data_IF_219396205058
#
_entry.id   IF_219396205058
#
_cell.length_a   1.000
_cell.length_b   1.000
_cell.length_c   1.000
_cell.angle_alpha   90.00
_cell.angle_beta   90.00
_cell.angle_gamma   90.00
#
_symmetry.space_group_name_H-M   'P 1'
#
loop_
_entity.id
_entity.type
_entity.pdbx_description
1 polymer ?
#
# COMPACT_ATOMS: atom_id res chain seq x y z
N UNK A 1 -18.37 23.38 -2.78
CA UNK A 1 -17.46 22.93 -1.16
C UNK A 1 -17.24 21.59 -1.72
N UNK A 2 -15.88 20.93 -1.62
CA UNK A 2 -15.97 19.14 -2.27
C UNK A 2 -16.96 18.24 -1.22
N UNK A 3 -17.42 17.51 -1.95
CA UNK A 3 -18.18 16.47 -1.37
C UNK A 3 -17.43 15.51 -0.57
N UNK A 4 -17.61 15.30 0.56
CA UNK A 4 -16.90 14.16 1.30
C UNK A 4 -17.11 12.75 0.34
N UNK A 5 -16.11 12.19 0.39
CA UNK A 5 -16.13 10.15 -0.21
C UNK A 5 -16.73 9.99 0.97
N UNK A 6 -17.53 8.50 0.25
CA UNK A 6 -17.75 7.60 1.18
C UNK A 6 -18.03 6.51 0.74
N UNK A 7 -17.49 5.54 2.15
CA UNK A 7 -17.27 3.96 2.17
C UNK A 7 -18.97 3.39 2.75
N UNK A 8 -18.80 1.97 2.61
CA UNK A 8 -20.01 1.90 3.13
C UNK A 8 -19.38 0.45 3.91
N UNK A 9 -20.36 -0.62 4.66
CA UNK A 9 -19.43 -1.76 4.86
C UNK A 9 -20.76 -2.91 5.17
N UNK A 10 -20.09 -3.78 4.37
CA UNK A 10 -21.48 -4.78 4.49
C UNK A 10 -21.46 -5.90 5.76
N UNK A 11 -22.84 -6.34 5.78
CA UNK A 11 -23.16 -7.29 6.90
C UNK A 11 -22.23 -8.16 7.17
N UNK A 12 -21.29 -9.03 6.69
CA UNK A 12 -20.48 -9.85 6.20
C UNK A 12 -19.13 -9.48 7.40
N UNK A 13 -18.96 -7.80 7.08
CA UNK A 13 -18.04 -7.97 7.85
C UNK A 13 -18.49 -7.96 9.44
N UNK A 14 -19.73 -7.87 9.65
CA UNK A 14 -20.11 -7.26 11.45
C UNK A 14 -19.83 -9.02 11.92
N UNK A 15 -19.62 -8.82 13.28
CA UNK A 15 -19.02 -9.79 14.19
C UNK A 15 -17.74 -10.60 13.80
N UNK A 16 -16.83 -10.45 12.50
CA UNK A 16 -15.80 -10.88 12.27
C UNK A 16 -15.11 -10.07 13.17
N UNK A 17 -14.15 -10.56 14.39
CA UNK A 17 -13.27 -10.21 15.08
C UNK A 17 -14.22 -10.09 15.98
N UNK A 18 -13.27 -9.40 17.28
CA UNK A 18 -13.71 -8.82 18.60
C UNK A 18 -14.42 -7.34 18.45
N UNK A 19 -13.77 -6.91 17.56
CA UNK A 19 -14.41 -5.02 17.20
C UNK A 19 -15.13 -4.60 16.02
N UNK A 20 -15.88 -3.60 16.12
CA UNK A 20 -16.89 -3.06 15.41
C UNK A 20 -15.67 -2.50 14.07
N UNK A 21 -15.99 -2.93 12.91
CA UNK A 21 -15.33 -2.32 11.78
C UNK A 21 -14.65 -1.11 11.82
N UNK A 22 -15.32 -0.09 12.04
CA UNK A 22 -15.55 1.53 11.77
C UNK A 22 -14.19 1.74 12.98
N UNK A 23 -13.96 1.10 13.93
CA UNK A 23 -12.27 0.83 14.59
C UNK A 23 -10.67 1.14 13.30
N UNK A 24 -11.37 -0.35 13.03
CA UNK A 24 -10.10 -0.37 11.47
C UNK A 24 -10.04 0.97 11.25
N UNK A 25 -11.04 1.35 10.39
CA UNK A 25 -10.94 2.81 9.49
C UNK A 25 -10.52 3.99 10.68
N UNK A 26 -10.68 4.23 11.60
CA UNK A 26 -10.80 4.98 11.83
C UNK A 26 -9.25 5.23 12.59
N UNK A 27 -8.50 3.93 12.69
CA UNK A 27 -6.88 3.92 13.42
C UNK A 27 -6.33 3.69 11.82
N UNK A 28 -6.55 3.37 10.16
CA UNK A 28 -5.93 3.39 9.53
C UNK A 28 -6.02 5.13 9.18
N UNK A 29 -7.37 5.75 9.69
CA UNK A 29 -7.25 7.52 9.27
C UNK A 29 -6.51 8.06 10.20
N UNK A 30 -6.09 7.51 11.84
CA UNK A 30 -5.30 7.90 12.27
C UNK A 30 -3.57 7.90 11.99
N UNK A 31 -3.65 6.89 11.40
CA UNK A 31 -1.95 6.42 11.01
C UNK A 31 -2.08 7.48 10.11
N UNK A 32 -2.77 7.93 8.89
CA UNK A 32 -2.62 8.63 7.78
C UNK A 32 -2.55 10.46 8.31
N UNK A 33 -3.51 10.71 9.15
CA UNK A 33 -2.85 11.76 9.54
C UNK A 33 -1.91 12.05 10.49
N UNK A 34 -1.27 11.27 11.37
CA UNK A 34 -0.21 11.28 11.69
C UNK A 34 0.98 11.66 10.72
N UNK A 35 1.45 10.48 9.99
CA UNK A 35 2.42 10.36 8.74
C UNK A 35 2.28 12.28 8.00
N UNK A 36 1.06 12.40 7.63
CA UNK A 36 1.22 13.41 6.86
C UNK A 36 1.51 14.82 8.14
N UNK A 37 1.08 14.88 9.38
CA UNK A 37 1.68 15.89 10.06
C UNK A 37 3.15 16.05 10.21
N UNK A 38 3.80 14.84 10.50
CA UNK A 38 5.28 14.47 10.54
C UNK A 38 5.93 14.89 9.36
N UNK A 39 5.38 14.66 7.92
CA UNK A 39 5.66 14.88 6.86
C UNK A 39 5.74 16.32 6.46
N UNK A 40 4.25 17.21 7.14
CA UNK A 40 4.73 18.78 7.51
C UNK A 40 5.86 19.41 8.05
N UNK A 41 6.75 18.67 8.99
CA UNK A 41 7.54 19.20 9.89
C UNK A 41 8.64 18.84 9.51
N UNK A 42 9.49 20.54 9.26
CA UNK A 42 10.86 20.57 8.77
C UNK A 42 11.92 19.87 9.87
N UNK A 43 11.30 19.73 11.09
CA UNK A 43 12.70 19.48 12.03
C UNK A 43 12.61 17.67 12.30
N UNK A 44 11.15 17.36 11.76
CA UNK A 44 11.06 15.67 12.10
C UNK A 44 12.06 14.80 10.95
N UNK A 45 12.96 14.68 11.75
CA UNK A 45 14.57 13.62 11.23
C UNK A 45 14.40 12.89 10.58
N UNK A 46 14.05 11.85 11.91
CA UNK A 46 13.58 10.61 11.92
C UNK A 46 12.81 10.14 10.70
N UNK A 47 11.56 10.68 10.97
CA UNK A 47 10.32 10.29 9.65
C UNK A 47 10.67 10.82 8.56
N UNK A 48 11.49 11.73 8.42
CA UNK A 48 12.03 11.97 6.80
C UNK A 48 13.34 11.16 6.48
N UNK A 49 14.05 10.51 7.49
CA UNK A 49 14.56 9.37 7.19
C UNK A 49 13.84 8.03 6.77
N UNK A 50 12.25 7.97 7.48
CA UNK A 50 11.52 7.09 6.80
C UNK A 50 11.12 7.00 5.83
N UNK A 51 10.82 8.33 5.34
CA UNK A 51 10.19 8.73 4.21
C UNK A 51 11.13 8.29 2.59
N UNK A 52 12.36 8.45 3.65
CA UNK A 52 13.74 8.38 2.06
C UNK A 52 14.15 6.88 2.20
N UNK A 53 14.12 5.78 2.94
CA UNK A 53 14.04 4.78 3.01
C UNK A 53 12.90 3.85 2.22
N UNK A 54 11.45 4.49 2.13
CA UNK A 54 10.36 3.89 1.85
C UNK A 54 10.15 4.24 0.44
N UNK A 55 10.60 5.70 0.07
CA UNK A 55 10.44 6.13 -0.85
C UNK A 55 11.22 6.66 -1.94
N UNK A 56 12.65 5.59 -1.60
CA UNK A 56 13.72 5.79 -2.24
C UNK A 56 14.40 7.01 -2.99
N UNK A 57 14.05 8.47 -2.27
CA UNK A 57 14.34 9.51 -2.24
C UNK A 57 14.38 10.89 -1.50
N UNK A 58 15.21 11.70 -0.85
CA UNK A 58 15.29 12.75 -0.54
C UNK A 58 13.73 13.30 -0.07
N UNK A 59 13.24 13.77 0.96
CA UNK A 59 11.93 14.10 1.97
C UNK A 59 12.19 15.68 0.46
N UNK A 60 13.46 16.14 0.25
CA UNK A 60 13.92 17.24 0.20
C UNK A 60 13.44 17.66 -1.75
N UNK A 61 13.39 16.13 -2.42
CA UNK A 61 13.36 16.07 -3.61
C UNK A 61 12.10 16.66 -4.47
N UNK A 62 12.67 16.98 -5.34
CA UNK A 62 11.54 18.00 -6.35
C UNK A 62 11.30 17.29 -7.89
N UNK A 63 11.67 15.85 -8.36
CA UNK A 63 11.30 15.48 -9.38
C UNK A 63 9.50 15.19 -9.12
N UNK A 64 9.35 15.20 -9.97
CA UNK A 64 7.83 15.21 -10.39
C UNK A 64 7.73 13.91 -10.95
N UNK A 65 6.38 12.89 -10.83
CA UNK A 65 6.46 11.79 -11.48
C UNK A 65 4.71 12.06 -12.05
N UNK A 66 4.52 10.90 -13.10
CA UNK A 66 2.92 10.77 -13.46
C UNK A 66 1.96 10.36 -12.16
N UNK A 67 0.85 10.80 -12.06
CA UNK A 67 -0.19 9.77 -11.30
C UNK A 67 0.39 8.44 -11.50
N UNK A 68 0.15 7.60 -10.80
CA UNK A 68 0.09 5.96 -10.86
C UNK A 68 -0.61 5.29 -11.90
N UNK A 69 -0.03 4.27 -12.66
CA UNK A 69 -0.85 3.95 -13.24
C UNK A 69 -2.50 3.36 -13.41
N UNK A 70 -2.69 2.95 -12.26
CA UNK A 70 -3.99 2.65 -11.90
C UNK A 70 -5.07 4.13 -12.19
N UNK A 71 -4.44 5.15 -11.69
CA UNK A 71 -4.81 6.15 -11.56
C UNK A 71 -5.42 6.79 -12.82
N UNK A 72 -5.00 6.74 -13.63
CA UNK A 72 -4.32 7.25 -14.98
C UNK A 72 -5.27 6.57 -15.92
N UNK A 73 -5.48 5.08 -15.89
CA UNK A 73 -6.38 4.40 -16.65
C UNK A 73 -8.22 4.72 -15.85
N UNK A 74 -8.37 5.32 -14.43
CA UNK A 74 -9.29 5.39 -14.13
C UNK A 74 -9.95 6.73 -14.78
N UNK A 75 -8.93 7.48 -14.69
CA UNK A 75 -9.41 9.54 -15.40
C UNK A 75 -8.49 9.77 -16.52
N UNK A 76 -7.64 9.00 -17.11
CA UNK A 76 -7.12 9.68 -18.17
C UNK A 76 -5.83 10.07 -18.12
N UNK A 77 -5.02 9.53 -18.91
CA UNK A 77 -3.62 10.46 -18.93
C UNK A 77 -3.57 11.67 -18.49
N UNK A 78 -2.57 12.40 -17.47
CA UNK A 78 -2.59 13.36 -16.85
C UNK A 78 -1.79 14.34 -17.62
N UNK A 79 -1.72 15.76 -17.67
CA UNK A 79 -0.43 16.31 -18.54
C UNK A 79 0.86 16.76 -16.88
N UNK A 80 1.91 16.63 -17.68
CA UNK A 80 3.34 16.74 -17.16
C UNK A 80 3.18 18.11 -15.98
N UNK A 81 2.36 19.06 -16.60
CA UNK A 81 1.88 20.16 -15.66
C UNK A 81 0.81 20.10 -14.21
N UNK A 82 0.55 18.83 -14.46
CA UNK A 82 -0.21 18.33 -13.08
C UNK A 82 0.27 17.47 -11.80
N UNK A 83 1.70 17.11 -12.93
CA UNK A 83 2.60 16.31 -11.54
C UNK A 83 3.33 16.76 -10.73
N UNK A 84 3.20 16.11 -9.40
CA UNK A 84 3.54 16.52 -8.37
C UNK A 84 4.48 15.56 -7.60
N UNK A 85 5.52 16.12 -6.89
CA UNK A 85 6.95 15.61 -6.04
C UNK A 85 5.99 14.29 -5.18
N UNK A 86 6.90 13.57 -5.31
CA UNK A 86 6.74 12.36 -4.61
C UNK A 86 5.94 12.75 -2.69
N UNK A 87 6.74 13.49 -2.63
CA UNK A 87 6.16 14.68 -1.17
C UNK A 87 4.55 15.08 -0.89
N UNK A 88 4.72 15.98 -2.01
CA UNK A 88 3.53 16.79 -2.01
C UNK A 88 1.89 15.71 -2.76
N UNK A 89 2.33 14.64 -3.74
CA UNK A 89 1.70 13.52 -3.63
C UNK A 89 0.93 12.78 -2.63
N UNK A 90 2.02 12.16 -1.65
CA UNK A 90 1.78 11.30 -0.63
C UNK A 90 1.50 11.95 0.51
N UNK A 91 1.82 13.46 1.13
CA UNK A 91 0.82 14.45 2.10
C UNK A 91 -0.63 14.46 1.21
N UNK A 92 -0.84 14.88 -0.03
CA UNK A 92 -2.06 15.29 -0.09
C UNK A 92 -2.73 13.79 -0.41
N UNK A 93 -2.45 12.69 -0.64
CA UNK A 93 -3.25 11.07 -0.73
C UNK A 93 -3.46 11.39 1.22
N UNK A 94 -2.64 11.33 2.31
CA UNK A 94 -2.74 11.29 3.26
C UNK A 94 -3.58 12.03 4.13
N UNK A 95 -3.35 13.47 3.84
CA UNK A 95 -4.60 14.30 4.40
C UNK A 95 -5.53 14.46 3.93
N UNK A 96 -5.81 14.17 2.75
CA UNK A 96 -7.65 13.80 1.76
C UNK A 96 -7.81 12.38 2.61
N UNK A 97 -7.24 11.36 2.73
CA UNK A 97 -8.23 9.77 3.33
C UNK A 97 -8.20 10.40 4.89
N UNK A 98 -7.29 10.97 5.81
CA UNK A 98 -7.11 11.25 7.30
C UNK A 98 -8.85 11.98 7.25
N UNK A 99 -9.07 13.12 6.21
CA UNK A 99 -10.19 13.89 6.83
C UNK A 99 -11.54 13.68 6.50
N UNK A 100 -11.34 13.32 4.67
CA UNK A 100 -12.33 13.77 3.98
C UNK A 100 -13.51 11.85 3.45
N UNK A 101 -13.03 11.02 4.60
CA UNK A 101 -13.96 10.34 4.06
C UNK A 101 -14.96 9.73 5.24
N UNK A 102 -15.97 8.93 5.25
CA UNK A 102 -17.24 8.93 6.05
C UNK A 102 -18.03 7.87 5.28
N UNK A 103 -18.59 7.24 6.46
CA UNK A 103 -19.54 6.38 6.73
C UNK A 103 -20.71 6.09 5.81
N UNK A 104 -20.62 5.87 4.79
CA UNK A 104 -22.38 5.94 4.47
C UNK A 104 -23.40 4.82 4.58
N UNK A 105 -25.13 4.65 5.02
CA UNK A 105 -26.05 3.59 4.92
C UNK A 105 -26.14 3.20 3.40
N UNK A 106 -25.93 3.93 2.66
CA UNK A 106 -26.39 3.43 1.18
C UNK A 106 -25.49 3.44 0.23
N UNK A 107 -24.96 1.76 0.25
CA UNK A 107 -24.43 0.94 -0.53
C UNK A 107 -24.31 1.35 -2.06
N UNK A 108 -25.23 2.18 -2.38
CA UNK A 108 -25.29 2.38 -3.84
C UNK A 108 -24.28 3.68 -3.73
N UNK A 109 -24.42 4.82 -3.09
CA UNK A 109 -23.90 5.73 -2.73
C UNK A 109 -22.29 6.13 -2.81
N UNK A 110 -21.82 4.62 -1.90
CA UNK A 110 -20.24 4.44 -1.85
C UNK A 110 -19.57 4.04 -2.71
N UNK A 111 -18.32 5.23 -2.57
CA UNK A 111 -17.44 5.08 -3.55
C UNK A 111 -16.80 4.27 -2.94
N UNK A 112 -16.52 3.77 -1.87
CA UNK A 112 -15.87 2.24 -1.22
C UNK A 112 -16.42 1.08 -0.76
N UNK A 113 -16.68 -0.16 -1.07
CA UNK A 113 -17.37 -0.98 -0.37
C UNK A 113 -16.72 -2.29 -0.20
N UNK A 114 -16.69 -2.68 1.30
CA UNK A 114 -15.99 -3.18 1.55
C UNK A 114 -17.13 -4.86 2.60
N UNK A 115 -16.12 -5.71 1.95
CA UNK A 115 -16.77 -7.33 2.09
C UNK A 115 -16.24 -8.12 3.10
N UNK A 116 -16.40 -8.88 3.40
CA UNK A 116 -15.87 -10.25 4.13
C UNK A 116 -16.14 -11.67 4.31
N UNK A 117 -16.84 -11.96 3.29
CA UNK A 117 -17.71 -12.93 2.47
C UNK A 117 -16.97 -13.35 1.97
N UNK A 118 -15.27 -13.86 2.22
CA UNK A 118 -14.50 -14.82 1.91
C UNK A 118 -14.87 -15.15 0.31
N UNK A 119 -15.20 -14.10 -0.58
CA UNK A 119 -15.31 -14.55 -1.81
C UNK A 119 -16.81 -15.48 -2.22
N UNK A 120 -17.50 -15.38 -1.11
CA UNK A 120 -18.81 -15.89 -1.53
C UNK A 120 -19.70 -15.26 -2.02
N UNK A 121 -19.83 -14.44 -2.27
CA UNK A 121 -20.56 -13.43 -3.68
C UNK A 121 -19.70 -13.57 -4.89
N UNK A 122 -18.94 -14.32 -5.53
CA UNK A 122 -18.39 -14.33 -7.00
C UNK A 122 -19.12 -15.69 -7.13
N UNK A 123 -19.91 -15.67 -8.27
CA UNK A 123 -20.78 -16.63 -8.86
C UNK A 123 -20.30 -17.22 -9.97
N UNK A 124 -20.10 -18.77 -9.68
CA UNK A 124 -19.65 -19.34 -11.49
C UNK A 124 -20.37 -19.02 -12.52
N UNK A 125 -20.35 -18.72 -13.77
CA UNK A 125 -20.50 -18.53 -14.80
C UNK A 125 -20.77 -19.59 -15.86
N UNK A 126 -21.67 -19.26 -16.89
CA UNK A 126 -21.50 -20.67 -17.93
C UNK A 126 -20.78 -19.70 -19.02
N UNK A 127 -20.00 -18.36 -19.18
CA UNK A 127 -19.50 -17.91 -20.21
C UNK A 127 -18.40 -18.83 -19.80
N UNK A 128 -17.58 -19.10 -21.68
CA UNK A 128 -16.79 -20.27 -21.82
C UNK A 128 -15.28 -19.21 -21.37
N UNK A 129 -15.28 -18.20 -21.61
CA UNK A 129 -14.04 -17.30 -21.01
C UNK A 129 -13.91 -16.65 -19.82
N UNK A 130 -14.91 -16.82 -19.00
CA UNK A 130 -14.79 -16.38 -17.42
C UNK A 130 -15.44 -17.19 -16.52
N UNK A 131 -14.51 -18.23 -15.50
CA UNK A 131 -14.68 -18.72 -14.36
C UNK A 131 -16.07 -18.64 -13.47
N UNK A 132 -15.94 -17.02 -13.09
CA UNK A 132 -16.72 -16.28 -11.94
C UNK A 132 -16.99 -14.61 -12.26
N UNK A 133 -18.24 -14.85 -11.97
CA UNK A 133 -18.74 -13.00 -11.85
C UNK A 133 -19.03 -12.33 -10.28
N UNK A 134 -18.77 -11.34 -10.62
CA UNK A 134 -19.29 -10.53 -9.19
C UNK A 134 -20.14 -9.87 -9.55
N UNK A 135 -21.21 -10.10 -9.11
CA UNK A 135 -22.67 -9.09 -9.02
C UNK A 135 -22.67 -7.95 -8.84
N UNK A 136 -21.52 -7.39 -7.73
CA UNK A 136 -21.51 -6.16 -6.82
C UNK A 136 -20.79 -5.09 -8.20
N UNK A 137 -19.63 -5.56 -8.36
CA UNK A 137 -18.86 -4.84 -9.91
C UNK A 137 -19.28 -5.03 -11.30
N UNK A 138 -19.99 -6.02 -11.09
CA UNK A 138 -20.30 -6.48 -12.75
C UNK A 138 -19.24 -6.94 -13.51
N UNK A 139 -18.07 -7.47 -12.95
CA UNK A 139 -16.69 -8.07 -13.91
C UNK A 139 -17.09 -9.59 -13.68
N UNK A 140 -16.24 -10.13 -14.57
CA UNK A 140 -15.75 -11.62 -14.89
C UNK A 140 -13.87 -11.85 -14.71
N UNK A 141 -14.01 -12.64 -13.66
CA UNK A 141 -13.28 -13.15 -13.35
C UNK A 141 -12.72 -13.98 -14.48
N UNK A 142 -11.22 -14.25 -14.84
CA UNK A 142 -10.41 -15.15 -15.80
C UNK A 142 -9.50 -16.09 -14.76
N UNK A 143 -9.71 -17.72 -15.01
CA UNK A 143 -8.85 -18.09 -14.09
C UNK A 143 -9.00 -18.81 -12.93
N UNK A 144 -8.44 -19.59 -12.14
CA UNK A 144 -8.76 -20.59 -10.92
C UNK A 144 -9.31 -19.60 -9.77
N UNK A 145 -10.29 -20.11 -8.91
CA UNK A 145 -11.13 -18.94 -7.77
C UNK A 145 -9.92 -19.36 -6.70
N UNK A 146 -9.19 -20.08 -6.85
CA UNK A 146 -8.09 -20.46 -5.92
C UNK A 146 -6.48 -18.94 -5.59
N UNK A 147 -6.50 -18.61 -6.93
CA UNK A 147 -6.36 -17.22 -7.29
C UNK A 147 -6.37 -15.98 -6.50
N UNK A 148 -8.05 -16.15 -6.39
CA UNK A 148 -8.69 -14.94 -5.89
C UNK A 148 -8.76 -15.24 -4.42
N UNK A 149 -8.39 -16.69 -3.72
CA UNK A 149 -8.37 -16.82 -2.53
C UNK A 149 -6.74 -16.82 -1.46
N UNK A 150 -5.94 -17.15 -2.38
CA UNK A 150 -4.16 -16.76 -2.15
C UNK A 150 -3.89 -15.11 -1.25
N UNK A 151 -4.93 -14.46 -0.73
CA UNK A 151 -4.36 -12.68 -0.69
C UNK A 151 -5.34 -12.87 0.84
N UNK A 152 -5.05 -11.62 1.57
CA UNK A 152 -5.60 -11.23 2.56
C UNK A 152 -6.53 -10.45 2.33
N UNK A 153 -6.62 -9.83 1.05
CA UNK A 153 -7.81 -8.92 0.65
C UNK A 153 -7.54 -8.79 -0.90
N UNK A 154 -8.43 -8.26 -1.87
CA UNK A 154 -8.28 -7.48 -3.06
C UNK A 154 -9.30 -6.80 -3.27
N UNK A 155 -8.79 -5.63 -4.03
CA UNK A 155 -9.45 -4.49 -4.87
C UNK A 155 -10.36 -4.78 -5.69
N UNK A 156 -11.53 -4.54 -6.44
CA UNK A 156 -12.47 -4.99 -7.75
C UNK A 156 -12.67 -3.36 -7.74
N UNK A 157 -12.65 -3.45 -9.28
CA UNK A 157 -13.04 -2.48 -9.88
C UNK A 157 -14.31 -2.60 -10.98
N UNK A 158 -15.05 -1.73 -11.40
CA UNK A 158 -16.31 -1.73 -12.55
C UNK A 158 -15.47 -2.18 -14.12
N UNK A 159 -15.79 -3.39 -14.79
CA UNK A 159 -15.43 -3.65 -15.60
C UNK A 159 -16.51 -2.75 -17.27
N UNK A 160 -17.71 -2.01 -17.04
CA UNK A 160 -18.54 -1.34 -17.73
C UNK A 160 -19.57 -0.15 -17.67
N UNK A 161 -20.26 0.33 -18.40
CA UNK A 161 -20.55 1.73 -18.13
C UNK A 161 -21.88 0.96 -17.14
N UNK A 162 -22.07 2.01 -16.12
CA UNK A 162 -22.94 1.51 -14.61
C UNK A 162 -24.86 0.85 -14.84
N UNK A 163 -24.50 0.00 -13.77
CA UNK A 163 -25.76 -0.07 -13.03
C UNK A 163 -26.49 1.18 -12.59
N UNK A 164 -27.80 1.67 -13.52
CA UNK A 164 -28.73 2.51 -13.11
C UNK A 164 -28.66 2.61 -11.85
N UNK A 165 -28.30 3.66 -10.95
CA UNK A 165 -28.20 4.06 -9.73
C UNK A 165 -27.44 3.67 -8.55
N UNK A 166 -26.38 3.22 -9.44
CA UNK A 166 -24.89 2.71 -8.80
C UNK A 166 -24.44 3.41 -9.00
N UNK A 167 -23.45 4.18 -8.03
CA UNK A 167 -22.17 4.86 -7.74
C UNK A 167 -21.47 4.23 -9.32
N UNK A 168 -20.83 5.25 -10.30
CA UNK A 168 -20.01 4.76 -11.40
C UNK A 168 -18.46 4.64 -11.20
N UNK A 169 -18.06 4.73 -10.02
CA UNK A 169 -16.48 5.21 -9.84
C UNK A 169 -16.29 4.36 -8.54
N UNK A 170 -17.62 3.54 -8.22
CA UNK A 170 -17.48 2.85 -7.03
C UNK A 170 -16.34 1.64 -7.00
N UNK A 171 -15.34 1.64 -5.95
CA UNK A 171 -14.80 0.47 -5.37
C UNK A 171 -15.25 -0.73 -4.90
N UNK A 172 -14.79 -1.91 -4.52
CA UNK A 172 -14.97 -3.09 -3.89
C UNK A 172 -13.78 -3.59 -3.21
N UNK A 173 -13.49 -3.70 -1.62
CA UNK A 173 -12.92 -4.20 -1.39
C UNK A 173 -13.04 -5.28 -0.45
N UNK A 174 -12.50 -6.71 -0.82
CA UNK A 174 -12.47 -8.14 -0.47
C UNK A 174 -11.65 -8.32 0.50
N UNK A 175 -12.38 -8.74 2.01
CA UNK A 175 -11.32 -9.31 3.03
C UNK A 175 -11.35 -10.67 2.97
N UNK A 176 -10.19 -11.15 2.73
CA UNK A 176 -10.42 -13.31 3.22
C UNK A 176 -10.28 -13.33 4.18
N UNK A 177 -10.42 -14.54 4.60
CA UNK A 177 -10.54 -14.96 5.86
C UNK A 177 -8.97 -15.31 6.42
N UNK A 178 -7.60 -15.39 5.75
CA UNK A 178 -6.90 -14.67 6.16
C UNK A 178 -5.90 -13.69 6.56
N UNK A 179 -7.24 -12.57 6.21
CA UNK A 179 -7.12 -11.05 6.69
C UNK A 179 -7.29 -10.65 8.13
N UNK A 180 -8.22 -12.32 8.87
CA UNK A 180 -8.44 -11.97 10.15
C UNK A 180 -7.39 -13.17 10.84
N UNK A 181 -6.31 -13.93 10.53
CA UNK A 181 -5.53 -14.58 11.07
C UNK A 181 -4.25 -13.91 11.38
N UNK A 182 -4.26 -13.50 12.86
CA UNK A 182 -3.59 -12.82 13.57
C UNK A 182 -2.25 -13.66 14.08
N UNK A 183 -0.96 -13.16 14.72
CA UNK A 183 0.02 -13.63 15.41
C UNK A 183 -0.07 -15.07 15.70
N UNK A 184 -0.81 -15.01 16.98
CA UNK A 184 -1.22 -16.48 18.00
C UNK A 184 -2.47 -16.86 18.43
N UNK A 185 -3.63 -15.80 17.66
CA UNK A 185 -4.99 -15.98 18.84
C UNK A 185 -5.99 -16.33 16.94
N UNK A 186 -5.51 -16.12 15.33
CA UNK A 186 -6.26 -16.60 14.45
C UNK A 186 -7.22 -15.63 14.62
N UNK A 187 -7.00 -14.43 15.39
CA UNK A 187 -7.84 -12.98 15.59
C UNK A 187 -6.93 -11.58 14.99
N UNK A 188 -7.73 -11.09 14.23
CA UNK A 188 -6.76 -9.87 13.54
C UNK A 188 -6.51 -9.04 14.60
N UNK A 189 -5.08 -8.62 14.41
CA UNK A 189 -4.33 -7.17 15.46
C UNK A 189 -4.64 -6.08 15.21
N UNK A 190 -5.46 -5.99 16.07
CA UNK A 190 -5.55 -4.29 16.35
C UNK A 190 -4.86 -3.21 16.35
N UNK A 191 -4.79 -1.58 16.32
CA UNK A 191 -2.96 -1.37 16.42
C UNK A 191 -3.49 -0.73 18.38
N UNK A 192 -4.55 -1.25 18.95
CA UNK A 192 -4.69 -1.09 20.59
C UNK A 192 -4.34 -2.25 20.95
N UNK A 193 -4.28 -3.12 20.30
CA UNK A 193 -3.37 -4.99 20.79
C UNK A 193 -1.86 -4.62 20.16
N UNK A 194 -1.61 -4.06 19.43
CA UNK A 194 0.02 -3.80 19.19
C UNK A 194 0.45 -2.90 20.04
N UNK A 195 -0.21 -1.97 20.71
CA UNK A 195 -0.04 -0.85 21.46
C UNK A 195 0.37 -1.70 22.98
N UNK A 196 -0.72 -2.66 23.64
CA UNK A 196 -0.58 -3.31 24.58
C UNK A 196 0.24 -4.02 24.54
N UNK A 197 0.75 -4.83 23.56
CA UNK A 197 1.62 -5.68 23.30
C UNK A 197 3.40 -5.30 23.56
N UNK A 198 3.68 -4.19 23.22
CA UNK A 198 4.67 -2.97 22.98
C UNK A 198 4.49 -2.72 24.81
N UNK A 199 3.75 -2.15 25.32
CA UNK A 199 3.73 -1.71 26.67
C UNK A 199 3.95 -2.77 27.53
N UNK A 200 3.47 -3.83 27.59
CA UNK A 200 3.59 -4.99 28.76
C UNK A 200 4.80 -5.74 28.34
N UNK A 201 5.26 -6.15 26.92
CA UNK A 201 6.42 -6.36 26.92
C UNK A 201 8.07 -6.02 27.28
N UNK A 202 7.79 -4.26 27.37
CA UNK A 202 8.72 -3.62 27.30
C UNK A 202 9.70 -3.87 25.92
N UNK A 203 8.94 -4.16 24.90
CA UNK A 203 9.73 -4.57 24.28
C UNK A 203 10.70 -2.70 23.36
N UNK A 204 12.10 -2.41 23.08
CA UNK A 204 12.54 -1.57 22.84
C UNK A 204 13.47 -1.85 21.41
N UNK A 205 12.86 -2.81 20.58
CA UNK A 205 12.96 -3.43 19.00
C UNK A 205 11.44 -4.30 18.54
N UNK A 206 10.76 -3.90 17.55
CA UNK A 206 9.91 -4.50 17.06
C UNK A 206 10.47 -4.52 15.37
N UNK A 207 9.97 -6.01 14.90
CA UNK A 207 10.14 -6.10 13.24
C UNK A 207 8.50 -5.47 12.77
N UNK A 208 8.95 -4.30 11.83
CA UNK A 208 7.35 -3.44 11.25
C UNK A 208 6.52 -4.60 10.51
N UNK A 209 7.80 -5.49 9.37
CA UNK A 209 7.26 -6.81 8.47
C UNK A 209 6.44 -7.49 9.29
N UNK A 210 6.67 -7.89 10.33
CA UNK A 210 5.92 -8.65 11.42
C UNK A 210 4.17 -8.44 11.66
N UNK A 211 4.69 -6.79 12.06
CA UNK A 211 3.32 -6.07 12.81
C UNK A 211 2.41 -5.37 11.67
N UNK A 212 3.31 -5.29 10.34
CA UNK A 212 2.57 -4.95 9.68
C UNK A 212 1.27 -6.22 8.66
N UNK A 213 1.96 -7.33 8.95
CA UNK A 213 1.86 -8.71 8.16
C UNK A 213 0.25 -8.72 8.58
N UNK A 214 0.44 -8.30 10.22
CA UNK A 214 -0.70 -8.80 10.67
C UNK A 214 -1.94 -7.95 11.48
N UNK A 215 -1.68 -6.49 10.55
CA UNK A 215 -2.34 -5.79 11.26
C UNK A 215 -3.32 -5.13 10.15
N UNK A 216 -4.66 -5.57 10.33
CA UNK A 216 -5.92 -5.33 9.30
C UNK A 216 -6.13 -3.96 9.22
N UNK A 217 -5.73 -2.84 10.00
CA UNK A 217 -6.03 -1.43 10.30
C UNK A 217 -4.71 -1.27 8.90
N UNK A 218 -3.93 -1.55 8.71
CA UNK A 218 -2.98 -1.38 7.66
C UNK A 218 -3.16 -1.92 6.43
N UNK A 219 -3.93 -3.33 6.05
CA UNK A 219 -4.35 -3.83 5.30
C UNK A 219 -5.40 -3.08 4.70
N UNK A 220 -6.68 -2.64 5.56
CA UNK A 220 -7.94 -1.62 5.24
C UNK A 220 -7.27 -0.40 4.57
N UNK A 221 -5.92 0.41 4.93
CA UNK A 221 -5.55 1.52 4.43
C UNK A 221 -4.92 1.30 3.21
N UNK A 222 -4.12 0.42 2.95
CA UNK A 222 -3.52 -0.39 1.94
C UNK A 222 -4.61 -0.64 0.92
N UNK A 223 -5.82 -1.21 0.77
CA UNK A 223 -6.51 -1.21 -0.19
C UNK A 223 -7.67 -0.29 -0.34
N UNK A 224 -7.77 1.01 0.76
CA UNK A 224 -8.12 2.49 0.14
C UNK A 224 -7.55 3.15 -0.97
N UNK A 225 -6.13 2.65 -0.62
CA UNK A 225 -5.18 3.68 -1.96
C UNK A 225 -5.21 2.67 -3.10
N UNK A 226 -6.16 1.66 -3.24
CA UNK A 226 -6.70 1.70 -4.83
C UNK A 226 -7.66 2.66 -5.17
N UNK A 227 -8.24 2.38 -4.47
CA UNK A 227 -10.12 3.11 -4.93
C UNK A 227 -9.32 4.34 -5.79
N UNK A 228 -10.86 4.99 -6.77
CA UNK A 228 -10.88 5.83 -7.52
C UNK A 228 -10.55 7.04 -7.39
N UNK A 229 -10.43 7.26 -6.28
CA UNK A 229 -9.72 8.80 -5.52
C UNK A 229 -8.18 8.92 -5.68
N UNK A 230 -7.24 7.70 -5.57
CA UNK A 230 -5.54 7.91 -5.39
C UNK A 230 -5.80 7.12 -6.25
N UNK A 231 -5.96 5.62 -7.20
CA UNK A 231 -5.31 4.67 -7.45
C UNK A 231 -4.11 4.33 -7.94
N UNK A 232 -3.61 4.11 -6.36
CA UNK A 232 -2.34 3.54 -6.34
C UNK A 232 -2.51 2.19 -6.74
N UNK A 233 -1.17 1.91 -7.26
CA UNK A 233 -0.62 0.64 -8.24
C UNK A 233 0.05 -0.21 -6.60
N UNK A 234 -0.61 -1.90 -7.13
CA UNK A 234 -0.08 -3.12 -6.24
C UNK A 234 1.73 -2.87 -6.84
N UNK A 235 2.53 -3.47 -6.14
CA UNK A 235 3.51 -3.78 -6.58
C UNK A 235 3.65 -4.61 -7.52
N UNK A 236 4.68 -4.99 -8.94
CA UNK A 236 4.74 -5.95 -9.22
C UNK A 236 5.23 -7.21 -9.05
N UNK A 237 4.52 -8.26 -8.83
CA UNK A 237 5.21 -9.60 -8.18
C UNK A 237 6.39 -9.85 -8.42
N UNK A 238 7.11 -10.28 -7.91
CA UNK A 238 8.41 -10.74 -7.85
C UNK A 238 8.79 -12.28 -8.06
N UNK A 239 9.63 -13.02 -8.00
CA UNK A 239 9.76 -14.10 -9.33
C UNK A 239 9.43 -15.39 -8.19
N UNK A 240 9.06 -15.00 -6.76
CA UNK A 240 8.49 -15.80 -6.15
C UNK A 240 7.13 -15.11 -5.88
N UNK A 241 6.44 -14.34 -6.32
CA UNK A 241 4.88 -13.75 -5.93
C UNK A 241 4.40 -13.47 -5.37
N UNK A 242 5.54 -12.86 -4.19
CA UNK A 242 5.42 -12.13 -3.18
C UNK A 242 4.61 -10.47 -3.65
N UNK A 243 3.57 -9.66 -3.71
CA UNK A 243 3.63 -8.51 -4.24
C UNK A 243 3.31 -7.73 -2.82
N UNK A 244 2.84 -7.95 -1.62
CA UNK A 244 3.36 -7.10 -0.48
C UNK A 244 4.24 -6.71 0.76
N UNK A 245 3.99 -6.07 1.67
CA UNK A 245 5.00 -6.44 2.88
C UNK A 245 6.00 -5.38 2.82
N UNK A 246 7.11 -4.93 4.07
CA UNK A 246 8.03 -4.57 4.08
C UNK A 246 9.28 -4.84 3.64
N UNK A 247 9.62 -5.51 3.42
CA UNK A 247 10.83 -6.29 2.76
C UNK A 247 10.40 -6.06 1.30
N UNK A 248 9.32 -6.04 0.91
CA UNK A 248 9.08 -5.84 -0.94
C UNK A 248 9.12 -4.35 -1.13
N UNK A 249 8.37 -3.43 0.15
CA UNK A 249 8.59 -1.96 0.01
C UNK A 249 9.97 -1.80 -0.08
N UNK A 250 11.08 -2.22 0.33
CA UNK A 250 12.53 -2.18 -0.02
C UNK A 250 13.07 -2.39 -0.79
N UNK A 251 12.29 -3.37 -2.05
CA UNK A 251 12.82 -4.10 -2.97
C UNK A 251 12.31 -3.00 -4.43
N UNK A 252 11.35 -2.07 -4.12
CA UNK A 252 11.00 -1.46 -5.07
C UNK A 252 11.64 -0.26 -5.13
N UNK A 253 12.01 0.09 -6.51
CA UNK A 253 12.36 1.41 -7.29
C UNK A 253 11.85 2.45 -6.85
N UNK A 254 12.28 3.91 -6.83
CA UNK A 254 11.22 5.61 -6.48
C UNK A 254 10.43 5.27 -7.22
N UNK A 255 10.33 5.05 -8.33
CA UNK A 255 9.15 5.33 -9.31
C UNK A 255 8.15 4.33 -8.50
N UNK A 256 8.29 2.76 -8.62
CA UNK A 256 7.31 1.85 -8.36
C UNK A 256 6.70 2.60 -6.34
N UNK A 257 7.43 3.19 -5.94
CA UNK A 257 7.73 3.13 -4.11
C UNK A 257 6.62 4.57 -4.49
N UNK A 258 6.98 5.46 -5.02
CA UNK A 258 6.14 6.32 -5.65
C UNK A 258 4.43 6.73 -5.42
N UNK A 259 4.22 4.91 -6.98
CA UNK A 259 3.05 4.10 -7.12
C UNK A 259 2.40 3.37 -6.39
N UNK A 260 3.22 2.89 -5.42
CA UNK A 260 2.62 1.98 -4.18
C UNK A 260 2.02 2.06 -3.77
N UNK A 261 0.53 1.20 -3.24
CA UNK A 261 0.16 1.34 -2.08
C UNK A 261 0.74 1.04 -0.76
N UNK A 262 1.31 -0.19 -1.05
CA UNK A 262 2.22 -1.03 0.18
C UNK A 262 3.05 0.30 1.00
N UNK A 263 3.87 1.31 -0.32
CA UNK A 263 4.86 2.07 0.01
C UNK A 263 4.15 3.14 1.12
N UNK A 264 2.91 3.79 0.77
CA UNK A 264 1.82 4.63 1.59
C UNK A 264 1.47 4.06 2.98
N UNK A 265 1.52 2.81 2.96
CA UNK A 265 0.60 1.86 3.91
C UNK A 265 1.40 1.90 5.29
N UNK A 266 3.02 1.46 5.00
CA UNK A 266 3.90 1.18 5.73
C UNK A 266 4.12 2.36 6.04
N UNK A 267 4.64 3.66 5.74
CA UNK A 267 4.40 5.28 5.40
C UNK A 267 3.52 5.31 7.20
N UNK A 268 2.20 5.54 6.76
CA UNK A 268 1.44 5.68 7.30
C UNK A 268 1.57 4.73 9.23
N UNK A 269 1.93 3.59 8.59
CA UNK A 269 1.57 2.54 10.21
C UNK A 269 3.57 2.41 10.73
N UNK A 270 4.35 3.33 10.62
CA UNK A 270 5.67 3.93 11.34
C UNK A 270 5.62 5.13 12.27
N UNK A 271 4.56 6.25 10.82
CA UNK A 271 3.81 6.93 12.02
C UNK A 271 3.49 6.76 13.15
N UNK A 272 2.46 5.99 13.21
CA UNK A 272 1.82 5.56 14.20
C UNK A 272 2.08 4.69 15.71
N UNK A 273 3.39 3.69 14.98
CA UNK A 273 4.46 3.13 15.72
C UNK A 273 5.48 4.01 16.55
N UNK A 274 5.46 5.16 16.09
CA UNK A 274 6.31 5.98 16.21
C UNK A 274 5.50 6.84 17.81
N UNK A 275 4.62 6.74 18.31
CA UNK A 275 3.61 7.67 19.21
C UNK A 275 3.64 6.37 20.32
N UNK A 276 3.85 4.74 20.08
CA UNK A 276 3.76 4.05 20.82
C UNK A 276 5.31 3.87 22.06
N UNK A 277 5.23 3.34 23.12
CA UNK A 277 6.05 3.59 24.38
C UNK A 277 5.64 2.01 24.57
N UNK A 278 7.31 1.55 25.19
CA UNK A 278 7.19 0.38 26.42
C UNK A 278 6.82 1.15 27.62
N UNK A 279 5.99 0.66 28.30
CA UNK A 279 5.58 0.83 29.58
C UNK A 279 6.28 1.85 31.08
N UNK A 280 7.85 1.53 30.68
CA UNK A 280 8.79 2.61 31.47
C UNK A 280 8.98 3.47 30.73
N UNK A 281 8.61 4.34 29.95
CA UNK A 281 8.99 5.26 28.91
C UNK A 281 7.76 6.71 28.91
N UNK A 282 8.49 7.69 29.36
CA UNK A 282 7.37 8.66 29.29
C UNK A 282 7.89 9.00 28.54
N UNK A 283 8.77 9.50 27.21
CA UNK A 283 8.82 10.13 26.17
C UNK A 283 9.41 9.34 25.23
N UNK A 284 9.71 9.44 24.16
CA UNK A 284 10.49 8.63 22.97
C UNK A 284 9.12 7.88 21.65
N UNK A 285 9.47 6.92 21.16
CA UNK A 285 8.75 6.40 20.28
C UNK A 285 9.92 5.37 19.04
N UNK A 286 9.43 4.59 18.44
CA UNK A 286 9.80 3.98 17.44
C UNK A 286 10.03 4.72 15.98
N UNK A 287 11.56 4.26 15.65
CA UNK A 287 11.43 4.90 14.11
C UNK A 287 12.99 3.66 13.73
N UNK A 288 13.30 3.55 12.35
CA UNK A 288 14.10 3.36 11.88
C UNK A 288 15.47 3.38 12.38
N UNK A 289 16.98 2.34 11.97
CA UNK A 289 18.01 3.11 13.15
C UNK A 289 18.46 4.02 12.24
N UNK A 290 18.80 4.94 12.96
CA UNK A 290 19.80 6.19 12.92
C UNK A 290 21.13 6.27 12.26
N UNK A 291 21.68 5.05 12.63
CA UNK A 291 23.41 4.87 12.48
C UNK A 291 23.46 4.57 10.80
N UNK A 292 22.35 5.26 10.07
CA UNK A 292 21.91 4.63 8.80
C UNK A 292 21.73 5.87 7.93
N UNK A 293 22.61 6.35 6.77
CA UNK A 293 22.20 8.26 5.83
C UNK A 293 22.44 7.34 4.76
N UNK A 294 22.64 6.07 4.06
CA UNK A 294 22.44 6.06 2.72
C UNK A 294 20.50 5.71 2.41
N UNK A 295 20.59 5.87 1.22
CA UNK A 295 18.68 5.34 0.81
C UNK A 295 19.06 3.86 -0.11
N UNK A 296 18.01 3.33 0.15
CA UNK A 296 17.95 2.38 -0.45
C UNK A 296 17.47 2.19 -1.78
N UNK A 297 17.30 1.39 -2.92
CA UNK A 297 16.65 1.68 -4.21
C UNK A 297 17.19 3.57 -4.77
N UNK A 298 17.73 4.17 -4.11
CA UNK A 298 17.72 5.62 -4.87
C UNK A 298 18.35 6.12 -6.70
N UNK A 299 18.76 4.78 -7.23
CA UNK A 299 19.00 4.61 -8.54
C UNK A 299 17.33 4.35 -9.24
N UNK A 300 17.07 5.26 -9.42
CA UNK A 300 16.87 5.88 -10.84
C UNK A 300 16.79 4.71 -11.76
N UNK A 301 16.79 3.64 -12.07
CA UNK A 301 16.87 2.37 -12.99
C UNK A 301 15.51 3.21 -14.07
N UNK A 302 16.16 3.39 -15.37
CA UNK A 302 15.25 4.20 -16.20
C UNK A 302 13.96 2.50 -16.85
N UNK A 303 12.89 3.05 -16.09
CA UNK A 303 11.61 1.52 -16.40
C UNK A 303 11.97 1.08 -17.52
N UNK A 304 11.71 -0.36 -17.56
CA UNK A 304 11.67 -1.03 -18.59
C UNK A 304 10.24 -0.65 -19.79
N UNK A 305 9.95 -0.08 -19.16
CA UNK A 305 8.43 0.09 -19.79
C UNK A 305 8.81 1.41 -20.43
N UNK A 306 9.50 2.17 -20.66
CA UNK A 306 10.28 3.34 -20.99
C UNK A 306 10.87 3.07 -22.30
N UNK A 307 11.11 1.46 -22.84
CA UNK A 307 10.90 0.83 -24.04
C UNK A 307 10.02 -0.06 -24.48
N UNK A 308 9.04 0.77 -24.96
CA UNK A 308 7.74 -0.68 -25.11
C UNK A 308 7.99 -1.06 -26.64
N UNK A 309 8.40 -2.03 -26.28
CA UNK A 309 8.75 -3.24 -27.47
C UNK A 309 7.84 -3.35 -28.69
N UNK A 310 6.52 -2.65 -28.34
CA UNK A 310 5.75 -2.36 -29.56
C UNK A 310 5.93 -1.08 -30.12
N UNK A 311 6.57 -0.50 -30.01
CA UNK A 311 6.65 0.98 -30.97
C UNK A 311 7.89 0.63 -32.01
N UNK A 312 8.70 -0.19 -31.86
CA UNK A 312 9.43 -1.12 -32.90
C UNK A 312 9.16 -1.77 -34.09
N UNK A 313 8.75 -1.11 -35.00
CA UNK A 313 8.19 -1.70 -36.03
C UNK A 313 8.70 -3.20 -36.64
N UNK A 314 8.56 -3.98 -37.14
CA UNK A 314 8.81 -5.06 -37.66
C UNK A 314 10.16 -5.24 -38.48
N UNK A 315 10.62 -4.28 -38.77
CA UNK A 315 11.74 -4.19 -39.56
C UNK A 315 13.13 -4.27 -39.18
N UNK A 316 13.94 -5.21 -38.96
CA UNK A 316 14.91 -5.45 -37.99
C UNK A 316 15.20 -5.29 -36.65
N UNK A 317 14.97 -5.96 -36.11
CA UNK A 317 14.76 -5.66 -34.96
C UNK A 317 16.87 -6.15 -34.17
N UNK A 318 17.46 -5.61 -34.23
CA UNK A 318 18.85 -5.99 -34.15
C UNK A 318 19.50 -6.44 -32.92
N UNK A 319 19.38 -8.06 -33.45
CA UNK A 319 19.70 -8.82 -32.30
C UNK A 319 20.67 -8.39 -31.27
N UNK A 320 21.38 -7.99 -32.00
CA UNK A 320 22.75 -7.49 -30.91
C UNK A 320 22.17 -6.15 -29.93
N UNK A 321 21.40 -5.51 -30.06
CA UNK A 321 20.55 -4.50 -29.31
C UNK A 321 19.76 -5.17 -28.30
N UNK A 322 19.02 -6.43 -28.49
CA UNK A 322 18.69 -7.06 -27.31
C UNK A 322 19.00 -8.24 -26.70
N UNK A 323 20.47 -8.60 -27.14
CA UNK A 323 21.17 -9.03 -26.53
C UNK A 323 22.01 -8.07 -25.38
N UNK A 324 22.63 -6.89 -25.71
CA UNK A 324 22.69 -6.05 -25.38
C UNK A 324 21.75 -5.32 -24.19
N UNK A 325 20.84 -5.03 -24.33
CA UNK A 325 19.26 -5.02 -23.84
C UNK A 325 19.44 -6.41 -22.45
N UNK A 326 19.37 -7.17 -22.85
CA UNK A 326 19.34 -8.68 -22.03
C UNK A 326 20.92 -8.51 -21.09
N UNK A 327 21.86 -8.24 -21.47
CA UNK A 327 23.03 -8.08 -20.98
C UNK A 327 22.67 -7.00 -19.81
N UNK A 328 22.46 -5.82 -20.05
CA UNK A 328 22.57 -4.59 -19.37
C UNK A 328 21.17 -5.16 -17.99
N UNK A 329 20.19 -5.55 -18.51
CA UNK A 329 19.14 -6.27 -17.59
C UNK A 329 19.84 -7.60 -16.75
N UNK A 330 20.57 -8.40 -17.16
CA UNK A 330 21.37 -8.81 -16.37
C UNK A 330 22.37 -8.52 -15.64
N UNK A 331 23.06 -7.47 -15.41
CA UNK A 331 24.14 -7.40 -15.71
C UNK A 331 23.13 -6.10 -14.35
N UNK A 332 21.81 -5.25 -14.08
CA UNK A 332 21.40 -4.71 -13.36
C UNK A 332 20.55 -5.26 -12.33
N UNK A 333 20.12 -6.95 -13.14
CA UNK A 333 19.59 -7.70 -11.53
C UNK A 333 21.07 -8.33 -11.16
N UNK A 334 21.84 -8.24 -12.28
CA UNK A 334 23.40 -8.84 -10.89
C UNK A 334 23.83 -7.63 -9.93
N UNK A 335 23.65 -6.45 -10.36
CA UNK A 335 24.53 -5.44 -9.63
C UNK A 335 23.13 -4.78 -8.52
N UNK A 336 22.94 -5.69 -7.36
CA UNK A 336 22.78 -5.74 -5.99
C UNK A 336 21.82 -6.80 -5.18
N UNK A 337 22.68 -7.70 -5.24
CA UNK A 337 22.23 -8.71 -4.15
C UNK A 337 22.10 -7.59 -2.90
N UNK A 338 20.77 -7.04 -2.37
CA UNK A 338 20.13 -6.64 -1.16
C UNK A 338 20.81 -7.44 -0.04
N UNK A 339 20.88 -8.77 -0.44
CA UNK A 339 21.07 -9.64 0.55
C UNK A 339 22.69 -9.91 1.29
N UNK A 340 23.79 -8.78 0.32
CA UNK A 340 24.57 -8.71 0.65
C UNK A 340 25.35 -7.66 1.68
N UNK A 341 24.07 -6.83 2.42
CA UNK A 341 24.41 -5.98 3.72
C UNK A 341 23.70 -6.83 4.75
N UNK A 342 24.35 -7.58 5.46
CA UNK A 342 23.71 -8.33 6.41
C UNK A 342 23.27 -7.66 7.80
N UNK A 343 23.75 -6.53 7.98
CA UNK A 343 23.55 -5.87 9.06
C UNK A 343 22.69 -4.89 9.14
N UNK A 344 21.98 -4.15 8.14
CA UNK A 344 20.60 -3.04 7.89
C UNK A 344 19.61 -3.79 8.27
N UNK A 345 19.32 -3.01 9.91
CA UNK A 345 18.50 -3.31 10.71
C UNK A 345 16.84 -2.06 10.21
N UNK A 346 16.95 -1.49 9.22
CA UNK A 346 16.04 -0.72 8.51
C UNK A 346 15.42 -1.61 7.26
N UNK A 347 16.10 -2.07 6.59
CA UNK A 347 15.95 -2.83 5.35
C UNK A 347 15.32 -4.58 5.95
N UNK A 348 15.79 -4.87 6.99
CA UNK A 348 15.15 -6.00 7.88
C UNK A 348 13.43 -5.69 8.44
N UNK A 349 13.37 -4.27 8.40
CA UNK A 349 12.26 -4.12 9.10
C UNK A 349 12.13 -3.34 10.42
N UNK A 350 13.45 -4.04 10.89
CA UNK A 350 13.97 -3.90 12.49
C UNK A 350 13.11 -1.73 12.86
N UNK A 351 12.65 -1.51 13.70
CA UNK A 351 12.14 0.06 14.27
C UNK A 351 12.90 -0.48 15.83
N UNK A 352 13.71 0.43 16.11
CA UNK A 352 14.61 1.04 17.48
C UNK A 352 13.64 2.12 18.29
N UNK A 353 12.97 1.84 19.56
CA UNK A 353 13.23 2.65 20.50
C UNK A 353 14.55 4.03 20.74
N UNK A 354 14.11 4.72 20.88
CA UNK A 354 14.83 5.90 20.99
C UNK A 354 14.21 7.27 22.29
N UNK A 355 14.29 7.63 23.06
CA UNK A 355 14.17 8.05 24.08
C UNK A 355 13.67 9.47 23.74
N UNK A 356 13.91 9.72 22.88
CA UNK A 356 13.74 11.46 22.26
C UNK A 356 13.69 11.04 20.67
N UNK A 357 12.53 11.48 19.83
CA UNK A 357 12.52 11.60 18.66
C UNK A 357 12.68 13.09 18.20
N UNK A 358 13.51 13.31 16.81
CA UNK A 358 13.07 14.25 16.58
C UNK A 358 12.06 14.67 15.82
N UNK A 359 11.65 15.78 16.32
CA UNK A 359 10.08 16.04 15.50
C UNK A 359 9.74 17.69 15.31
#
# INVERSE_FOLDING_TARGET
>A
MASFKTYWIDESCHGIGEQDFDVYIREARYLAGRAAARLQSAADTDFARVFNVIYKTPKSDNDRFPPPYLYQLMHGFGHERDWRTVLDQTRATLVDFSTNWRRTNRRQEADVRIYSDAGERWVPTSDPEAQFYDPINHIYATGELEELYEGQAFTSYRAREGVPGENPHRVTIDLREMAWEGLETNAPVSLGEVHSVISSQDLTQINIGDIGEHLITRLIFHEFMHCSAYGRDDAPGDNEGHTSGWEYCMRLTKSQACAGAESIAYLALTAGLAEMRPQNKTTGGFTIDRTWDAIPGSHDLPDPSDFDEDDMGDDDIDQELLQKLAEIRRKRQGNRKWDDVPENLAIQGTLLFYDSLTN
#
